data_IF_425009839135
#
_entry.id   IF_425009839135
#
_cell.length_a   1.000
_cell.length_b   1.000
_cell.length_c   1.000
_cell.angle_alpha   90.00
_cell.angle_beta   90.00
_cell.angle_gamma   90.00
#
_symmetry.space_group_name_H-M   'P 1'
#
loop_
_entity.id
_entity.type
_entity.pdbx_description
1 polymer ?
#
# COMPACT_ATOMS: atom_id res chain seq x y z
N UNK A 1 -1.04 12.23 12.25
CA UNK A 1 -1.26 13.30 11.42
C UNK A 1 -2.85 13.70 12.38
N UNK A 2 -2.71 14.68 12.63
CA UNK A 2 -4.10 15.14 12.93
C UNK A 2 -4.60 16.25 11.95
N UNK A 3 -5.88 15.76 11.81
CA UNK A 3 -7.21 16.55 10.74
C UNK A 3 -8.73 16.11 11.10
N UNK A 4 -9.17 17.21 10.78
CA UNK A 4 -10.58 17.70 10.67
C UNK A 4 -11.01 16.74 9.79
N UNK A 5 -12.50 15.84 9.95
CA UNK A 5 -13.71 15.78 9.20
C UNK A 5 -14.83 16.84 9.64
N UNK A 6 -15.83 16.71 9.13
CA UNK A 6 -16.78 17.05 9.07
C UNK A 6 -18.23 16.65 8.10
N UNK A 7 -18.72 15.78 9.43
CA UNK A 7 -20.50 15.24 9.23
C UNK A 7 -21.60 15.82 8.81
N UNK A 8 -22.36 15.80 8.57
CA UNK A 8 -23.39 15.93 8.92
C UNK A 8 -24.39 15.28 10.55
N UNK A 9 -24.91 16.43 10.81
CA UNK A 9 -26.09 15.71 11.91
C UNK A 9 -26.48 14.45 12.39
N UNK A 10 -27.12 13.92 11.17
CA UNK A 10 -27.38 12.70 11.24
C UNK A 10 -26.60 11.42 11.30
N UNK A 11 -25.21 11.66 10.24
CA UNK A 11 -24.20 10.73 10.29
C UNK A 11 -23.37 11.23 11.91
N UNK A 12 -23.60 12.26 11.96
CA UNK A 12 -22.82 12.58 13.62
C UNK A 12 -23.22 11.96 15.00
N UNK A 13 -24.66 11.65 14.85
CA UNK A 13 -25.25 11.39 15.48
C UNK A 13 -25.11 9.55 15.71
N UNK A 14 -25.53 8.88 14.59
CA UNK A 14 -25.68 7.76 14.27
C UNK A 14 -24.43 6.84 14.19
N UNK A 15 -22.93 7.95 14.09
CA UNK A 15 -21.42 7.69 14.37
C UNK A 15 -21.44 6.94 16.54
N UNK A 16 -22.65 8.25 17.19
CA UNK A 16 -22.44 8.32 18.46
C UNK A 16 -22.97 7.42 19.04
N UNK A 17 -24.09 7.10 18.68
CA UNK A 17 -25.29 5.86 18.87
C UNK A 17 -23.63 4.44 18.73
N UNK A 18 -23.41 4.47 17.46
CA UNK A 18 -22.48 3.43 17.54
C UNK A 18 -21.66 2.96 18.55
N UNK A 19 -20.74 4.68 18.56
CA UNK A 19 -19.70 4.37 19.58
C UNK A 19 -19.89 3.82 21.12
N UNK A 20 -20.95 4.39 21.60
CA UNK A 20 -21.55 4.33 22.88
C UNK A 20 -21.86 2.27 22.99
N UNK A 21 -22.59 1.88 21.40
CA UNK A 21 -22.87 0.63 21.98
C UNK A 21 -21.66 -0.23 21.82
N UNK A 22 -20.92 -0.01 21.19
CA UNK A 22 -19.61 -0.75 21.20
C UNK A 22 -18.34 -0.52 22.44
N UNK A 23 -18.49 0.09 23.10
CA UNK A 23 -17.98 0.89 24.50
C UNK A 23 -16.37 1.44 23.76
N UNK A 24 -16.75 2.13 22.66
CA UNK A 24 -15.70 2.19 21.50
C UNK A 24 -15.71 4.17 21.30
N UNK A 25 -14.57 5.35 21.46
CA UNK A 25 -15.00 6.13 21.01
C UNK A 25 -15.16 6.67 19.64
N UNK A 26 -15.86 7.51 19.49
CA UNK A 26 -16.47 8.23 17.53
C UNK A 26 -14.72 8.18 16.95
N UNK A 27 -14.06 8.59 17.98
CA UNK A 27 -12.19 8.60 16.25
C UNK A 27 -11.49 7.13 16.39
N UNK A 28 -12.16 6.19 17.62
CA UNK A 28 -11.65 4.65 17.20
C UNK A 28 -12.61 4.10 16.12
N UNK A 29 -14.08 3.99 16.18
CA UNK A 29 -14.81 3.84 15.00
C UNK A 29 -14.39 4.67 14.04
N UNK A 30 -13.74 5.71 13.75
CA UNK A 30 -13.21 6.51 11.87
C UNK A 30 -12.07 6.05 12.08
N UNK A 31 -11.04 5.73 12.85
CA UNK A 31 -9.98 5.25 12.19
C UNK A 31 -10.36 3.65 11.67
N UNK A 32 -10.73 2.76 12.62
CA UNK A 32 -11.34 1.04 11.81
C UNK A 32 -11.96 1.60 9.92
N UNK A 33 -13.11 2.35 10.12
CA UNK A 33 -13.80 2.79 9.21
C UNK A 33 -12.72 3.20 8.11
N UNK A 34 -11.72 4.23 8.20
CA UNK A 34 -10.88 4.26 7.00
C UNK A 34 -9.66 3.23 6.72
N UNK A 35 -9.11 2.49 7.78
CA UNK A 35 -8.54 1.56 7.67
C UNK A 35 -9.38 0.71 6.99
N UNK A 36 -10.27 0.02 6.86
CA UNK A 36 -11.29 -0.96 6.40
C UNK A 36 -11.73 -0.50 4.63
N UNK A 37 -11.49 1.12 4.31
CA UNK A 37 -12.11 1.69 3.16
C UNK A 37 -10.59 1.84 2.77
N UNK A 38 -9.27 1.90 2.93
CA UNK A 38 -7.89 1.75 2.49
C UNK A 38 -7.38 0.45 2.03
N UNK A 39 -7.63 -0.33 3.13
CA UNK A 39 -7.39 -1.58 2.80
C UNK A 39 -8.50 -2.46 1.45
N UNK A 40 -9.13 -1.75 1.17
CA UNK A 40 -10.42 -2.46 0.13
C UNK A 40 -9.75 -1.51 -1.41
N UNK A 41 -9.95 -0.29 -0.48
CA UNK A 41 -9.49 0.72 -2.16
C UNK A 41 -8.36 1.27 -1.93
N UNK A 42 -6.85 1.22 -1.68
CA UNK A 42 -6.03 1.63 -1.63
C UNK A 42 -4.81 -0.05 -1.63
N UNK A 43 -4.81 -0.95 -2.49
CA UNK A 43 -4.32 -2.08 -2.72
C UNK A 43 -2.60 -1.28 -3.04
N UNK A 44 -2.16 -1.28 -2.97
CA UNK A 44 -0.51 -0.73 -2.68
C UNK A 44 -0.10 -1.61 -3.87
N UNK A 45 -0.72 -0.84 -5.55
CA UNK A 45 -0.58 -0.68 -6.65
C UNK A 45 0.59 -0.03 -7.31
N UNK A 46 1.80 -0.99 -8.05
CA UNK A 46 2.24 0.16 -8.54
C UNK A 46 1.74 0.97 -9.76
N UNK A 47 1.71 2.23 -10.19
CA UNK A 47 1.64 2.84 -11.05
C UNK A 47 1.17 2.70 -12.43
N UNK A 48 -0.03 2.72 -13.19
CA UNK A 48 0.06 2.52 -14.03
C UNK A 48 1.06 1.99 -15.26
N UNK A 49 2.12 2.95 -15.51
CA UNK A 49 2.76 3.15 -16.27
C UNK A 49 4.18 2.10 -15.96
N UNK A 50 4.35 1.84 -14.60
CA UNK A 50 4.97 0.55 -14.42
C UNK A 50 4.01 -1.11 -14.75
N UNK A 51 2.87 -0.66 -14.11
CA UNK A 51 2.02 -2.32 -14.58
C UNK A 51 1.92 -2.33 -16.08
N UNK A 52 1.94 -1.68 -16.65
CA UNK A 52 1.78 -1.55 -18.61
C UNK A 52 3.47 -1.42 -19.08
N UNK A 53 4.69 -1.54 -18.60
CA UNK A 53 5.65 -1.87 -19.41
C UNK A 53 5.97 -2.74 -19.81
N UNK A 54 6.04 -2.77 -21.08
CA UNK A 54 6.06 -4.16 -21.43
C UNK A 54 8.08 -4.40 -21.55
N UNK A 55 9.00 -3.90 -21.62
CA UNK A 55 10.09 -3.71 -21.40
C UNK A 55 10.51 -2.43 -22.57
N UNK A 56 12.16 -2.76 -22.65
CA UNK A 56 12.77 -1.81 -23.80
C UNK A 56 12.83 -2.82 -25.45
N UNK A 57 12.48 -2.98 -26.48
CA UNK A 57 12.59 -3.87 -27.62
C UNK A 57 14.09 -4.35 -27.67
N UNK A 58 14.91 -3.00 -27.63
CA UNK A 58 16.53 -3.00 -28.35
C UNK A 58 17.15 -3.63 -27.09
N UNK A 59 16.31 -3.59 -25.48
CA UNK A 59 17.57 -4.00 -24.61
C UNK A 59 17.98 -5.69 -24.60
N UNK A 60 19.19 -5.88 -24.64
CA UNK A 60 19.49 -7.52 -24.64
C UNK A 60 19.25 -8.17 -23.77
N UNK A 61 18.92 -9.75 -23.81
CA UNK A 61 18.30 -10.66 -22.58
C UNK A 61 19.43 -10.58 -21.65
N UNK A 62 18.75 -10.42 -20.05
CA UNK A 62 19.88 -10.69 -18.42
C UNK A 62 21.09 -11.08 -19.03
N UNK A 63 20.91 -12.38 -19.82
CA UNK A 63 21.73 -13.62 -19.67
C UNK A 63 22.65 -12.83 -20.62
N UNK A 64 22.46 -11.84 -21.57
CA UNK A 64 23.81 -11.95 -22.41
C UNK A 64 25.15 -11.47 -21.84
N UNK A 65 24.88 -10.93 -20.76
CA UNK A 65 26.32 -10.00 -20.01
C UNK A 65 26.97 -11.62 -19.35
N UNK A 66 26.67 -12.74 -18.77
CA UNK A 66 27.01 -13.68 -17.98
C UNK A 66 28.15 -14.05 -19.00
N UNK A 67 28.52 -13.89 -20.19
CA UNK A 67 30.01 -14.72 -20.69
C UNK A 67 30.90 -14.02 -19.95
N UNK A 68 30.81 -12.30 -19.94
CA UNK A 68 31.48 -11.44 -19.62
C UNK A 68 31.98 -11.52 -18.23
N UNK A 69 30.99 -12.54 -17.22
CA UNK A 69 31.46 -12.56 -15.35
C UNK A 69 32.53 -13.21 -14.84
N UNK A 70 33.53 -12.73 -14.37
CA UNK A 70 34.42 -13.41 -13.59
C UNK A 70 33.71 -14.88 -13.03
N UNK A 71 34.99 -15.85 -13.00
CA UNK A 71 34.21 -17.35 -11.72
C UNK A 71 33.74 -16.53 -10.58
N UNK A 72 33.26 -16.82 -9.31
CA UNK A 72 33.01 -16.93 -8.52
C UNK A 72 34.51 -17.15 -7.78
N UNK A 73 34.87 -16.47 -6.71
CA UNK A 73 36.12 -17.03 -6.25
C UNK A 73 35.92 -17.96 -5.30
N UNK A 74 37.08 -18.86 -5.09
CA UNK A 74 36.99 -20.43 -4.83
C UNK A 74 36.10 -20.42 -3.49
N UNK A 75 36.85 -19.01 -2.42
CA UNK A 75 36.14 -19.30 -1.22
C UNK A 75 35.97 -17.55 -1.08
N UNK A 76 34.27 -17.15 -1.04
CA UNK A 76 33.92 -16.15 -1.31
C UNK A 76 33.72 -14.93 0.07
N UNK A 77 34.20 -16.11 0.95
CA UNK A 77 34.11 -15.38 2.69
C UNK A 77 35.97 -15.51 3.61
N UNK A 78 36.75 -16.28 2.63
CA UNK A 78 38.48 -16.33 2.53
C UNK A 78 38.96 -14.70 3.43
#
# INVERSE_FOLDING_TARGET
>A
MHFNVYFDDVTGQRLAAVAKGAGESRNALIRKAVDEWLARHAQPQWPDAVMAFEGMPDMPPFEAGRAALRPPADDPLA
#
